data_IF_678193020852
#
_entry.id   IF_678193020852
#
_cell.length_a   1.000
_cell.length_b   1.000
_cell.length_c   1.000
_cell.angle_alpha   90.00
_cell.angle_beta   90.00
_cell.angle_gamma   90.00
#
_symmetry.space_group_name_H-M   'P 1'
#
loop_
_entity.id
_entity.type
_entity.pdbx_description
1 polymer ?
#
# COMPACT_ATOMS: atom_id res chain seq x y z
N UNK A 1 -24.24 -0.69 5.97
CA UNK A 1 -23.51 -1.71 5.73
C UNK A 1 -22.89 -2.54 6.52
N UNK A 2 -22.69 -4.16 6.19
CA UNK A 2 -22.83 -4.75 7.03
C UNK A 2 -21.37 -3.96 8.54
N UNK A 3 -20.12 -3.54 7.93
CA UNK A 3 -19.02 -2.73 9.28
C UNK A 3 -19.61 -1.77 9.75
N UNK A 4 -20.87 -1.06 9.93
CA UNK A 4 -21.38 -0.15 10.90
C UNK A 4 -22.49 -0.97 11.56
N UNK A 5 -22.96 -2.31 11.24
CA UNK A 5 -24.04 -3.24 11.63
C UNK A 5 -22.90 -3.74 13.10
N UNK A 6 -21.71 -4.69 12.66
CA UNK A 6 -21.18 -4.60 13.25
C UNK A 6 -20.33 -3.80 14.43
N UNK A 7 -20.74 -2.50 14.34
CA UNK A 7 -20.19 -1.25 15.41
C UNK A 7 -18.94 -1.19 15.02
N UNK A 8 -18.65 -1.27 13.75
CA UNK A 8 -17.19 -0.59 13.76
C UNK A 8 -17.37 0.49 13.20
N UNK A 9 -16.33 1.74 14.23
CA UNK A 9 -16.20 2.95 14.03
C UNK A 9 -15.55 3.97 12.59
N UNK A 10 -14.02 3.12 12.55
CA UNK A 10 -13.39 3.80 11.91
C UNK A 10 -12.88 2.90 10.63
N UNK A 11 -12.65 2.98 9.23
CA UNK A 11 -12.19 2.76 8.34
C UNK A 11 -10.76 2.66 7.88
N UNK A 12 -10.21 2.33 8.14
CA UNK A 12 -8.36 2.24 7.32
C UNK A 12 -8.33 1.51 6.15
N UNK A 13 -7.65 1.88 4.69
CA UNK A 13 -7.74 1.73 3.72
C UNK A 13 -6.03 1.63 3.28
N UNK A 14 -5.87 0.50 2.61
CA UNK A 14 -4.41 0.20 2.14
C UNK A 14 -4.32 -0.52 0.82
N UNK A 15 -3.79 0.52 -0.43
CA UNK A 15 -3.90 0.22 -1.96
C UNK A 15 -5.32 0.37 -2.36
N UNK A 16 -6.02 1.33 -2.03
CA UNK A 16 -7.25 1.61 -2.52
C UNK A 16 -7.88 2.81 -2.01
N UNK A 17 -9.20 3.22 -2.69
CA UNK A 17 -9.71 4.14 -1.73
C UNK A 17 -9.97 5.35 -2.41
N UNK A 18 -9.03 5.94 -3.11
CA UNK A 18 -8.93 6.99 -3.66
C UNK A 18 -10.32 7.75 -4.81
N UNK A 19 -10.79 6.72 -5.16
CA UNK A 19 -11.54 6.75 -6.40
C UNK A 19 -13.17 6.10 -5.54
N UNK A 20 -12.82 5.62 -4.48
CA UNK A 20 -14.41 5.12 -3.63
C UNK A 20 -15.39 6.39 -2.83
N UNK A 21 -15.49 7.31 -3.75
CA UNK A 21 -15.70 8.65 -3.00
C UNK A 21 -17.50 8.80 -2.87
N UNK A 22 -18.10 7.65 -3.51
CA UNK A 22 -19.33 7.17 -3.01
C UNK A 22 -20.01 6.64 -1.92
N UNK A 23 -18.66 5.28 -1.53
CA UNK A 23 -18.43 4.46 -0.50
C UNK A 23 -18.31 4.96 1.08
N UNK A 24 -16.95 6.23 0.52
CA UNK A 24 -16.87 7.07 1.66
C UNK A 24 -17.60 7.77 2.07
N UNK A 25 -18.28 8.30 1.35
CA UNK A 25 -19.60 9.84 1.37
C UNK A 25 -20.44 8.45 2.66
N UNK A 26 -20.90 7.27 1.93
CA UNK A 26 -21.95 6.63 2.71
C UNK A 26 -21.48 6.09 4.31
N UNK A 27 -19.86 5.79 4.60
CA UNK A 27 -19.54 5.77 5.64
C UNK A 27 -19.30 7.02 6.49
N UNK A 28 -19.42 8.15 5.99
CA UNK A 28 -19.56 9.06 6.53
C UNK A 28 -20.61 9.91 7.17
N UNK A 29 -21.40 9.49 5.72
CA UNK A 29 -23.17 9.57 6.70
C UNK A 29 -23.71 8.37 7.74
N UNK A 30 -22.98 7.37 7.99
CA UNK A 30 -23.23 6.25 9.31
C UNK A 30 -22.39 6.69 10.74
N UNK A 31 -21.78 8.16 10.63
CA UNK A 31 -20.75 8.17 11.36
C UNK A 31 -19.59 7.79 11.72
N UNK A 32 -18.52 7.12 10.55
CA UNK A 32 -17.98 6.58 10.69
C UNK A 32 -16.25 7.26 10.14
N UNK A 33 -15.40 7.25 11.20
CA UNK A 33 -14.37 7.52 10.32
C UNK A 33 -13.55 7.03 9.35
N UNK A 34 -12.65 7.53 8.49
CA UNK A 34 -12.53 7.16 6.82
C UNK A 34 -11.09 7.88 6.80
N UNK A 35 -9.95 6.64 6.73
CA UNK A 35 -8.88 7.24 6.39
C UNK A 35 -8.18 6.18 5.46
N UNK A 36 -8.08 7.31 4.05
CA UNK A 36 -7.61 6.57 3.01
C UNK A 36 -5.87 6.48 2.84
N UNK A 37 -5.47 5.10 2.31
CA UNK A 37 -3.80 5.40 2.07
C UNK A 37 -3.53 4.80 0.38
N UNK A 38 -3.49 5.29 -0.05
CA UNK A 38 -3.46 4.96 -1.53
C UNK A 38 -2.02 5.16 -2.49
N UNK A 39 -2.29 5.15 -3.32
CA UNK A 39 -1.16 5.88 -4.42
C UNK A 39 -1.57 5.83 -6.00
N UNK A 40 -2.65 5.32 -6.24
CA UNK A 40 -3.10 5.40 -7.12
C UNK A 40 -3.69 6.71 -7.95
N UNK A 41 -4.03 6.98 -9.27
CA UNK A 41 -4.25 8.31 -9.78
C UNK A 41 -5.51 8.98 -8.68
N UNK A 42 -5.37 10.18 -8.64
CA UNK A 42 -6.41 10.60 -8.26
C UNK A 42 -7.56 11.22 -9.12
N UNK A 43 -8.83 10.67 -8.89
CA UNK A 43 -9.73 11.31 -9.90
C UNK A 43 -9.98 12.74 -10.49
N UNK A 44 -9.84 12.68 -11.08
CA UNK A 44 -10.09 14.19 -11.61
C UNK A 44 -11.49 14.97 -12.74
N UNK A 45 -11.61 16.31 -12.62
CA UNK A 45 -12.38 16.68 -13.92
C UNK A 45 -11.86 17.57 -14.31
N UNK A 46 -12.05 17.77 -15.54
CA UNK A 46 -11.30 18.76 -16.72
C UNK A 46 -12.13 19.36 -17.30
N UNK A 47 -12.29 20.81 -17.09
CA UNK A 47 -12.92 21.67 -17.59
C UNK A 47 -11.99 23.58 -18.11
N UNK A 48 -12.49 22.98 -19.26
CA UNK A 48 -11.52 24.40 -20.18
C UNK A 48 -10.01 24.49 -19.58
N UNK A 49 -9.42 23.10 -20.28
CA UNK A 49 -8.04 22.73 -19.85
C UNK A 49 -7.21 22.76 -18.43
N UNK A 50 -8.43 23.16 -17.59
CA UNK A 50 -7.81 23.13 -16.01
C UNK A 50 -8.36 21.66 -15.40
N UNK A 51 -7.24 21.06 -14.85
CA UNK A 51 -7.58 19.93 -14.11
C UNK A 51 -7.91 20.20 -12.76
N UNK A 52 -9.01 19.82 -12.19
CA UNK A 52 -9.12 20.27 -10.97
C UNK A 52 -9.81 18.62 -10.08
N UNK A 53 -9.25 17.88 -9.19
CA UNK A 53 -9.06 16.62 -8.57
C UNK A 53 -10.58 16.71 -7.57
N UNK A 54 -11.13 15.44 -7.26
CA UNK A 54 -12.04 15.29 -7.27
C UNK A 54 -11.99 14.33 -5.79
N UNK A 55 -11.84 15.51 -4.30
CA UNK A 55 -11.91 14.91 -3.21
C UNK A 55 -12.94 14.06 -2.44
N UNK A 56 -12.56 13.36 -2.06
CA UNK A 56 -13.77 11.98 -1.18
C UNK A 56 -13.47 12.87 0.11
N UNK A 57 -15.16 12.55 0.75
CA UNK A 57 -15.22 12.74 2.13
C UNK A 57 -14.92 12.08 3.46
N UNK A 58 -13.64 11.60 2.75
CA UNK A 58 -12.27 11.10 4.45
C UNK A 58 -11.80 11.88 5.06
N UNK A 59 -12.01 11.68 6.17
CA UNK A 59 -11.40 12.42 7.18
C UNK A 59 -9.97 12.69 6.95
N UNK A 60 -9.20 12.09 6.25
CA UNK A 60 -7.50 12.08 6.04
C UNK A 60 -7.41 11.04 4.63
N UNK A 61 -6.58 11.57 4.02
CA UNK A 61 -6.38 11.23 2.41
C UNK A 61 -4.58 11.07 2.32
N UNK A 62 -3.96 9.77 2.81
CA UNK A 62 -2.24 9.84 2.30
C UNK A 62 -2.58 8.97 0.96
N UNK A 63 -2.12 9.95 0.24
CA UNK A 63 -1.87 9.52 -1.58
C UNK A 63 -0.60 10.92 -1.85
N UNK A 64 0.44 10.52 -2.37
CA UNK A 64 1.64 11.09 -2.79
C UNK A 64 1.25 11.69 -4.19
N UNK A 65 0.02 11.13 -4.82
CA UNK A 65 -0.34 12.02 -6.31
C UNK A 65 -1.14 12.41 -6.09
N UNK A 66 -1.71 13.14 -4.39
CA UNK A 66 -2.37 14.57 -4.98
C UNK A 66 -1.66 16.14 -4.93
N UNK A 67 -2.13 16.24 -6.14
CA UNK A 67 -1.62 17.95 -6.42
C UNK A 67 -1.59 18.69 -5.70
N UNK A 68 -1.33 18.93 -4.10
CA UNK A 68 -1.26 19.65 -2.72
C UNK A 68 -0.10 18.65 -2.17
N UNK A 69 0.10 17.27 -2.20
CA UNK A 69 1.47 16.79 -1.71
C UNK A 69 2.52 17.01 -2.02
N UNK A 70 3.24 17.71 -1.06
CA UNK A 70 4.80 17.84 -1.21
C UNK A 70 6.10 16.78 -0.65
N UNK A 71 5.38 15.47 -0.75
CA UNK A 71 6.19 14.18 -0.57
C UNK A 71 7.05 14.65 -2.05
N UNK A 72 8.18 14.09 -2.03
CA UNK A 72 8.98 14.54 -3.03
C UNK A 72 9.08 13.25 -4.17
N UNK A 73 8.41 12.27 -3.61
CA UNK A 73 8.92 10.61 -4.46
C UNK A 73 7.12 10.45 -4.69
N UNK A 74 6.92 10.28 -5.76
CA UNK A 74 5.46 9.93 -6.01
C UNK A 74 4.83 8.68 -6.66
N UNK A 75 6.69 7.83 -6.97
CA UNK A 75 6.27 6.59 -7.56
C UNK A 75 6.04 5.26 -6.48
N UNK A 76 5.47 5.53 -5.13
CA UNK A 76 5.06 4.80 -3.69
C UNK A 76 4.27 3.66 -4.17
N UNK A 77 4.36 2.46 -3.87
CA UNK A 77 3.10 1.49 -4.08
C UNK A 77 1.97 1.79 -3.24
N UNK A 78 1.33 1.29 -3.01
CA UNK A 78 -0.03 0.97 -1.38
C UNK A 78 0.94 0.26 -0.36
N UNK A 79 1.51 -0.43 -0.54
CA UNK A 79 2.20 -0.66 0.86
C UNK A 79 3.03 0.07 1.04
N UNK A 80 3.92 0.53 0.16
CA UNK A 80 5.46 1.24 1.23
C UNK A 80 4.56 2.85 1.15
N UNK A 81 3.39 3.50 1.02
CA UNK A 81 2.43 4.50 1.57
C UNK A 81 2.28 3.79 2.92
N UNK A 82 1.91 2.87 2.86
CA UNK A 82 1.19 2.36 4.09
C UNK A 82 2.11 2.37 5.06
N UNK A 83 3.57 1.42 4.92
CA UNK A 83 4.54 1.23 5.51
C UNK A 83 5.26 2.96 6.21
N UNK A 84 5.35 4.05 5.25
CA UNK A 84 5.39 5.19 5.82
C UNK A 84 4.54 5.88 7.04
N UNK A 85 3.06 5.37 6.56
CA UNK A 85 2.16 5.49 7.61
C UNK A 85 2.34 5.36 9.00
N UNK A 86 2.60 3.67 9.03
CA UNK A 86 3.04 2.81 10.11
C UNK A 86 4.27 3.66 10.70
N UNK A 87 4.85 4.13 10.25
CA UNK A 87 6.19 5.21 11.16
C UNK A 87 5.68 5.94 11.35
N UNK A 88 5.13 7.27 11.09
CA UNK A 88 4.97 7.86 11.52
C UNK A 88 3.73 7.90 13.14
N UNK A 89 2.65 6.58 12.52
CA UNK A 89 2.07 6.35 13.52
C UNK A 89 2.75 5.46 14.48
N UNK A 90 3.45 4.88 14.38
CA UNK A 90 3.98 4.72 15.69
C UNK A 90 5.33 5.69 16.33
N UNK A 91 5.92 6.71 15.90
CA UNK A 91 6.36 7.96 16.22
C UNK A 91 5.25 9.06 17.01
N UNK A 92 4.31 9.09 16.46
CA UNK A 92 3.28 9.69 17.37
C UNK A 92 2.39 8.92 18.36
N UNK A 93 2.70 7.81 18.91
CA UNK A 93 2.49 6.61 19.43
C UNK A 93 3.44 6.62 20.59
N UNK A 94 4.97 7.17 20.35
CA UNK A 94 6.16 6.84 20.92
C UNK A 94 6.83 5.59 21.04
N UNK A 95 6.32 4.83 19.94
CA UNK A 95 6.66 3.31 19.94
C UNK A 95 8.08 3.60 18.65
N UNK A 96 9.14 3.05 19.29
CA UNK A 96 10.46 3.05 18.39
C UNK A 96 9.89 2.57 17.17
N UNK A 97 10.38 3.20 16.06
CA UNK A 97 10.05 3.23 14.25
C UNK A 97 10.89 2.43 14.17
N UNK A 98 11.96 1.78 14.31
CA UNK A 98 12.96 0.89 14.14
C UNK A 98 11.95 -0.71 13.79
N UNK A 99 11.11 -1.19 14.94
CA UNK A 99 10.03 -1.53 14.70
C UNK A 99 8.67 -1.79 13.52
N UNK A 100 9.00 -0.35 12.93
CA UNK A 100 8.44 -0.44 11.28
C UNK A 100 9.18 -1.20 10.22
N UNK A 101 10.04 -1.62 10.44
CA UNK A 101 11.37 -1.90 9.34
C UNK A 101 11.08 -3.19 9.19
N UNK A 102 10.08 -4.25 9.77
CA UNK A 102 9.64 -5.37 9.52
C UNK A 102 8.84 -5.54 8.40
N UNK A 103 8.20 -4.20 7.99
CA UNK A 103 7.11 -3.95 7.05
C UNK A 103 8.15 -3.62 5.67
N UNK A 104 9.42 -3.25 5.83
CA UNK A 104 9.90 -3.55 4.19
C UNK A 104 9.73 -4.47 3.32
N UNK A 105 10.22 -6.33 3.87
CA UNK A 105 9.84 -7.26 3.28
C UNK A 105 8.61 -6.79 2.37
N UNK A 106 7.02 -6.28 2.51
CA UNK A 106 6.49 -6.36 1.93
C UNK A 106 6.15 -5.22 1.24
N UNK A 107 6.71 -3.64 1.78
CA UNK A 107 7.00 -2.86 0.67
C UNK A 107 7.58 -2.90 -0.28
N UNK A 108 8.68 -4.21 -0.60
CA UNK A 108 9.66 -4.11 -0.96
C UNK A 108 9.31 -5.21 -2.30
N UNK A 109 8.28 -6.53 -1.68
CA UNK A 109 7.51 -7.14 -2.73
C UNK A 109 6.13 -6.58 -3.41
N UNK A 110 5.62 -5.65 -2.84
CA UNK A 110 4.67 -5.47 -3.07
C UNK A 110 4.83 -3.66 -4.57
N UNK A 111 6.20 -3.58 -4.35
CA UNK A 111 6.71 -2.49 -5.05
C UNK A 111 7.23 -3.07 -6.71
N UNK A 112 7.57 -4.57 -6.53
CA UNK A 112 8.09 -5.76 -7.36
C UNK A 112 6.65 -6.15 -7.95
N UNK A 113 5.77 -6.28 -7.12
CA UNK A 113 3.96 -6.93 -7.76
C UNK A 113 3.62 -5.78 -8.68
N UNK A 114 3.06 -4.51 -8.38
CA UNK A 114 3.08 -3.36 -9.27
C UNK A 114 3.61 -2.99 -9.89
N UNK A 115 4.76 -3.37 -10.34
CA UNK A 115 5.23 -3.04 -11.71
C UNK A 115 5.58 -1.81 -11.05
N UNK A 116 6.09 -1.21 -10.30
CA UNK A 116 6.55 0.16 -9.81
C UNK A 116 7.81 0.15 -10.60
N UNK A 117 8.42 1.86 -10.93
CA UNK A 117 9.94 2.18 -11.28
C UNK A 117 10.77 1.51 -9.98
N UNK A 118 11.87 0.94 -10.74
CA UNK A 118 12.86 0.51 -8.99
C UNK A 118 13.96 1.85 -9.08
N UNK A 119 13.62 3.38 -8.98
CA UNK A 119 14.39 3.90 -8.84
C UNK A 119 13.95 4.72 -7.58
N UNK A 120 15.12 5.79 -6.80
CA UNK A 120 14.82 6.44 -5.88
C UNK A 120 14.70 5.46 -4.75
N UNK A 121 13.34 5.61 -3.83
CA UNK A 121 13.28 4.63 -2.45
C UNK A 121 12.69 3.85 -3.09
N UNK A 122 11.81 3.58 -3.88
CA UNK A 122 11.56 2.20 -4.42
C UNK A 122 12.47 1.34 -4.50
N UNK A 123 13.66 1.56 -5.12
CA UNK A 123 15.06 1.12 -5.49
C UNK A 123 15.76 0.44 -4.34
N UNK A 124 15.62 1.28 -3.19
CA UNK A 124 15.96 1.11 -1.30
C UNK A 124 15.01 -0.21 -1.21
N UNK A 125 13.59 0.16 -1.22
CA UNK A 125 13.22 -0.82 -0.81
C UNK A 125 12.72 -2.12 -1.31
N UNK A 126 13.44 -1.80 -2.37
CA UNK A 126 13.18 -3.68 -3.26
C UNK A 126 14.28 -4.34 -2.75
N UNK A 127 15.62 -3.90 -2.54
CA UNK A 127 16.88 -4.02 -2.34
C UNK A 127 16.64 -4.77 -0.60
N UNK A 128 16.08 -3.98 0.09
CA UNK A 128 15.89 -4.35 1.35
C UNK A 128 15.46 -5.28 1.82
N UNK A 129 14.00 -5.11 1.05
CA UNK A 129 13.26 -6.10 1.15
C UNK A 129 13.29 -7.28 0.35
N UNK A 130 14.14 -7.66 -0.24
CA UNK A 130 14.36 -8.64 -1.29
C UNK A 130 15.47 -9.60 -0.09
N UNK A 131 16.25 -8.99 0.52
CA UNK A 131 17.16 -9.36 1.59
C UNK A 131 16.50 -9.59 2.32
N UNK A 132 15.80 -9.55 3.02
CA UNK A 132 14.78 -9.68 3.75
C UNK A 132 13.88 -11.16 3.67
N UNK A 133 13.14 -10.69 2.60
CA UNK A 133 12.40 -12.16 1.84
C UNK A 133 12.99 -13.81 1.77
N UNK A 134 14.46 -13.43 1.07
CA UNK A 134 15.33 -13.98 1.52
C UNK A 134 15.47 -14.92 2.86
N UNK A 135 15.32 -14.28 3.69
CA UNK A 135 15.23 -14.68 5.41
C UNK A 135 13.94 -14.84 5.91
N UNK A 136 13.14 -14.85 5.06
CA UNK A 136 11.75 -14.53 5.77
C UNK A 136 11.39 -15.52 6.76
N UNK A 137 10.95 -14.50 7.93
CA UNK A 137 9.90 -15.45 8.85
C UNK A 137 8.87 -16.02 8.63
N UNK A 138 8.20 -14.86 7.66
CA UNK A 138 6.58 -15.11 7.48
C UNK A 138 6.36 -16.37 6.41
N UNK A 139 5.42 -17.16 7.13
CA UNK A 139 4.84 -18.60 7.24
C UNK A 139 3.93 -18.38 5.99
N UNK A 140 3.58 -17.46 5.62
CA UNK A 140 2.69 -17.40 4.04
C UNK A 140 3.86 -17.46 3.03
N UNK A 141 4.57 -16.61 3.27
CA UNK A 141 5.65 -16.34 2.39
C UNK A 141 6.77 -17.27 1.85
N UNK A 142 6.83 -17.99 3.08
CA UNK A 142 7.82 -19.19 2.68
C UNK A 142 6.69 -20.65 2.08
N UNK A 143 5.46 -20.42 2.38
CA UNK A 143 4.76 -21.74 1.76
C UNK A 143 4.81 -21.41 -0.30
N UNK A 144 4.17 -19.65 -0.10
CA UNK A 144 4.98 -19.26 -1.14
C UNK A 144 5.85 -19.66 -2.30
N UNK A 145 6.64 -19.49 -1.69
CA UNK A 145 8.17 -19.48 -2.19
C UNK A 145 8.00 -20.86 -2.77
N UNK A 146 8.62 -21.78 -1.68
CA UNK A 146 8.28 -23.23 -1.50
C UNK A 146 7.28 -23.94 -2.89
N UNK A 147 6.00 -23.47 -2.68
CA UNK A 147 5.05 -23.69 -3.57
C UNK A 147 5.42 -23.36 -5.00
N UNK A 148 5.97 -22.59 -5.29
CA UNK A 148 6.11 -21.69 -6.52
C UNK A 148 7.90 -23.01 -7.08
N UNK A 149 7.80 -23.47 -6.86
CA UNK A 149 9.45 -24.30 -6.89
C UNK A 149 10.72 -23.98 -6.56
N UNK A 150 10.66 -22.50 -5.58
CA UNK A 150 12.00 -21.82 -5.98
C UNK A 150 12.51 -22.15 -4.22
N UNK A 151 14.11 -21.96 -4.60
CA UNK A 151 14.69 -21.74 -3.31
C UNK A 151 14.61 -20.61 -2.18
N UNK A 152 14.51 -20.72 -1.03
CA UNK A 152 14.73 -20.00 0.22
C UNK A 152 16.29 -19.43 -0.01
N UNK A 153 16.46 -17.81 0.10
CA UNK A 153 17.82 -17.57 0.20
C UNK A 153 18.20 -17.26 -1.31
N UNK A 154 17.33 -17.83 -2.24
CA UNK A 154 17.54 -17.04 -3.89
C UNK A 154 16.79 -16.34 -4.75
N UNK A 155 15.88 -15.96 -4.21
CA UNK A 155 14.68 -14.95 -4.57
C UNK A 155 15.28 -13.70 -5.29
N UNK A 156 14.87 -13.10 -6.36
CA UNK A 156 14.77 -12.34 -7.28
C UNK A 156 13.69 -11.71 -7.69
N UNK A 157 14.14 -10.13 -7.56
CA UNK A 157 12.73 -9.48 -8.25
C UNK A 157 12.12 -10.07 -9.52
N UNK A 158 12.62 -10.97 -10.44
CA UNK A 158 12.14 -12.07 -11.30
C UNK A 158 11.00 -12.41 -10.83
N UNK A 159 10.86 -13.19 -9.56
CA UNK A 159 10.59 -14.60 -9.16
C UNK A 159 9.46 -13.80 -8.49
N UNK A 160 9.43 -12.43 -7.75
CA UNK A 160 8.26 -11.77 -7.68
C UNK A 160 7.18 -11.52 -8.47
N UNK A 161 7.97 -10.67 -9.80
CA UNK A 161 6.90 -10.57 -10.45
C UNK A 161 6.49 -11.66 -11.54
N UNK A 162 7.07 -12.79 -11.85
CA UNK A 162 6.87 -13.24 -12.92
C UNK A 162 6.41 -14.81 -12.19
N UNK A 163 6.22 -14.94 -10.84
CA UNK A 163 6.14 -16.30 -10.27
C UNK A 163 4.99 -16.73 -8.75
N UNK A 164 6.08 -15.31 -8.05
CA UNK A 164 4.86 -15.48 -6.72
C UNK A 164 4.13 -14.62 -6.86
N UNK A 165 4.14 -13.57 -7.53
CA UNK A 165 2.73 -12.00 -7.53
C UNK A 165 1.91 -12.99 -8.32
N UNK A 166 1.87 -13.19 -9.32
CA UNK A 166 0.75 -13.93 -10.03
C UNK A 166 0.32 -15.01 -9.42
N UNK A 167 0.82 -15.40 -8.81
CA UNK A 167 0.39 -16.83 -7.78
C UNK A 167 -0.70 -16.00 -6.62
N UNK A 168 -0.36 -15.42 -5.84
CA UNK A 168 -1.24 -14.15 -5.60
C UNK A 168 -1.92 -13.61 -5.67
N UNK A 169 -2.27 -12.62 -7.18
CA UNK A 169 -3.29 -12.61 -7.84
C UNK A 169 -4.06 -13.27 -8.51
N UNK A 170 -3.98 -14.37 -8.46
CA UNK A 170 -4.69 -15.29 -8.94
C UNK A 170 -6.01 -15.99 -7.95
N UNK A 171 -5.71 -15.89 -6.93
CA UNK A 171 -6.19 -16.26 -6.07
C UNK A 171 -6.78 -15.69 -5.19
N UNK A 172 -7.06 -14.08 -5.77
CA UNK A 172 -7.96 -13.31 -5.41
C UNK A 172 -9.29 -13.02 -6.64
N UNK A 173 -8.86 -13.65 -7.58
CA UNK A 173 -9.82 -13.54 -8.69
C UNK A 173 -11.29 -14.86 -8.48
#
# INVERSE_FOLDING_TARGET
TKASEDGIDTILTCDNGISAIAQIRLAKERGMTVVVTDHHEVPFEETDGVRKEIKSDADAVVNPKQQECRYPFKGLCGAAVAYKFVQVLYEKMGIDVSKADCFIENAGFATVGDVMELQGENRILVKIGLEMLNHTENVGMKALILQNGLTPGSIKAYHIGFKIGPCLNASGR
#
